data_IF_210267405263
#
_entry.id   IF_210267405263
#
_cell.length_a   1.000
_cell.length_b   1.000
_cell.length_c   1.000
_cell.angle_alpha   90.00
_cell.angle_beta   90.00
_cell.angle_gamma   90.00
#
_symmetry.space_group_name_H-M   'P 1'
#
loop_
_entity.id
_entity.type
_entity.pdbx_description
1 polymer ?
#
# COMPACT_ATOMS: atom_id res chain seq x y z
N UNK A 1 -38.40 15.26 -6.37
CA UNK A 1 -37.64 13.90 -6.18
C UNK A 1 -36.22 14.40 -6.91
N UNK A 2 -35.24 13.46 -5.95
CA UNK A 2 -34.04 13.91 -5.30
C UNK A 2 -33.21 12.73 -6.72
N UNK A 3 -32.34 13.45 -7.73
CA UNK A 3 -32.08 12.60 -8.52
C UNK A 3 -30.62 12.38 -7.58
N UNK A 4 -30.49 10.75 -7.63
CA UNK A 4 -29.26 10.18 -7.17
C UNK A 4 -28.64 10.01 -8.38
N UNK A 5 -27.49 10.95 -8.65
CA UNK A 5 -26.41 10.77 -9.14
C UNK A 5 -25.93 9.43 -9.04
N UNK A 6 -25.79 9.00 -10.21
CA UNK A 6 -25.40 7.63 -10.35
C UNK A 6 -23.59 7.34 -9.92
N UNK A 7 -23.23 7.68 -8.80
CA UNK A 7 -21.79 7.75 -8.33
C UNK A 7 -21.08 5.80 -8.83
N UNK A 8 -20.88 5.97 -9.91
CA UNK A 8 -19.97 5.05 -10.51
C UNK A 8 -18.75 4.24 -9.90
N UNK A 9 -19.30 3.42 -9.01
CA UNK A 9 -17.97 2.66 -8.14
C UNK A 9 -16.85 1.97 -9.07
N UNK A 10 -16.27 2.77 -9.77
CA UNK A 10 -14.86 2.23 -10.31
C UNK A 10 -13.97 1.73 -9.36
N UNK A 11 -13.57 0.22 -9.69
CA UNK A 11 -12.90 -0.38 -8.84
C UNK A 11 -11.20 0.54 -8.71
N UNK A 12 -10.20 0.95 -8.42
CA UNK A 12 -9.17 1.69 -8.30
C UNK A 12 -8.07 0.38 -8.87
N UNK A 13 -7.67 -0.09 -10.06
CA UNK A 13 -6.72 -0.96 -10.14
C UNK A 13 -5.45 -0.73 -9.62
N UNK A 14 -4.81 -1.62 -8.84
CA UNK A 14 -3.57 -1.13 -8.63
C UNK A 14 -2.31 -1.43 -9.27
N UNK A 15 -1.55 -0.58 -9.51
CA UNK A 15 -0.58 -0.91 -10.89
C UNK A 15 0.40 -0.53 -10.03
N UNK A 16 1.35 -1.69 -9.95
CA UNK A 16 2.91 -1.53 -9.53
C UNK A 16 3.91 -0.61 -10.56
N UNK A 17 4.47 0.19 -9.76
CA UNK A 17 5.70 1.19 -10.72
C UNK A 17 6.86 0.08 -11.10
N UNK A 18 7.05 0.51 -12.49
CA UNK A 18 8.45 0.06 -12.60
C UNK A 18 9.54 0.61 -11.44
N UNK A 19 10.48 0.05 -11.06
CA UNK A 19 11.75 -0.02 -10.18
C UNK A 19 12.97 0.24 -10.84
N UNK A 20 13.46 1.25 -10.75
CA UNK A 20 15.24 1.01 -11.11
C UNK A 20 15.75 0.50 -10.07
N UNK A 21 16.21 -0.62 -10.30
CA UNK A 21 17.07 -1.59 -9.11
C UNK A 21 18.52 -0.35 -9.23
N UNK A 22 19.05 -0.08 -10.57
CA UNK A 22 19.93 0.52 -10.22
C UNK A 22 20.24 2.12 -9.72
N UNK A 23 18.70 2.65 -9.11
CA UNK A 23 19.01 3.89 -7.95
C UNK A 23 19.90 3.79 -7.22
N UNK A 24 20.54 5.04 -6.66
CA UNK A 24 22.07 5.24 -5.91
C UNK A 24 20.78 5.83 -4.69
N UNK A 25 19.82 6.54 -5.09
CA UNK A 25 19.07 7.59 -4.17
C UNK A 25 17.39 6.70 -4.07
N UNK A 26 16.76 7.13 -2.92
CA UNK A 26 15.71 6.39 -2.57
C UNK A 26 14.30 7.07 -3.88
N UNK A 27 14.91 8.37 -4.05
CA UNK A 27 14.16 9.25 -4.52
C UNK A 27 14.11 8.86 -6.25
N UNK A 28 14.90 8.51 -6.48
CA UNK A 28 15.24 7.60 -8.03
C UNK A 28 14.92 6.09 -8.14
N UNK A 29 14.30 5.26 -7.35
CA UNK A 29 14.05 4.20 -7.15
C UNK A 29 12.34 3.80 -8.13
N UNK A 30 11.53 5.13 -8.15
CA UNK A 30 10.40 5.09 -8.97
C UNK A 30 10.55 6.08 -9.85
N UNK A 31 10.58 6.02 -11.40
CA UNK A 31 10.14 7.21 -11.90
C UNK A 31 8.53 7.92 -12.15
N UNK A 32 8.52 8.76 -11.20
CA UNK A 32 6.70 9.52 -11.00
C UNK A 32 6.42 10.19 -11.82
N UNK A 33 7.31 10.30 -12.72
CA UNK A 33 6.57 10.67 -14.06
C UNK A 33 6.03 10.02 -15.09
N UNK A 34 6.68 8.44 -15.27
CA UNK A 34 5.52 7.77 -15.70
C UNK A 34 4.94 6.76 -14.92
N UNK A 35 4.27 6.97 -13.31
CA UNK A 35 3.84 6.90 -12.66
C UNK A 35 2.11 7.21 -13.40
N UNK A 36 0.86 6.60 -13.34
CA UNK A 36 -0.32 6.96 -13.23
C UNK A 36 -0.84 6.96 -11.67
N UNK A 37 -0.34 8.09 -11.26
CA UNK A 37 -1.14 8.07 -9.80
C UNK A 37 -2.55 8.91 -9.82
N UNK A 38 -3.04 7.73 -9.21
CA UNK A 38 -4.45 8.12 -9.15
C UNK A 38 -5.03 9.31 -7.63
N UNK A 39 -5.63 10.11 -7.56
CA UNK A 39 -5.56 11.20 -6.69
C UNK A 39 -5.83 10.49 -5.33
N UNK A 40 -5.50 11.04 -4.12
CA UNK A 40 -5.48 9.73 -2.95
C UNK A 40 -7.23 10.44 -2.41
N UNK A 41 -7.77 9.04 -1.45
CA UNK A 41 -9.11 9.32 -1.12
C UNK A 41 -9.50 10.45 -0.25
N UNK A 42 -8.61 11.17 0.51
CA UNK A 42 -8.64 12.18 1.25
C UNK A 42 -8.65 13.76 0.31
N UNK A 43 -8.23 13.76 -1.13
CA UNK A 43 -8.19 14.32 -1.84
C UNK A 43 -9.15 14.46 -3.80
N UNK A 44 -10.18 13.54 -3.29
CA UNK A 44 -10.94 12.79 -3.87
C UNK A 44 -12.03 14.04 -4.24
N UNK A 45 -12.27 14.45 -3.32
CA UNK A 45 -13.29 15.96 -3.44
C UNK A 45 -12.66 17.30 -4.00
N UNK A 46 -11.40 17.46 -4.22
CA UNK A 46 -10.73 18.73 -4.22
C UNK A 46 -9.64 18.43 -6.16
N UNK A 47 -9.98 19.51 -6.46
CA UNK A 47 -9.36 19.58 -8.22
C UNK A 47 -7.82 19.89 -8.05
N UNK A 48 -6.86 19.46 -9.01
CA UNK A 48 -5.80 19.54 -9.23
C UNK A 48 -5.39 20.77 -9.24
N UNK A 49 -6.44 22.26 -10.19
CA UNK A 49 -6.20 23.09 -10.03
C UNK A 49 -6.09 24.14 -8.41
N UNK A 50 -7.18 23.58 -7.60
CA UNK A 50 -7.16 23.91 -6.40
C UNK A 50 -5.72 23.75 -5.41
N UNK A 51 -5.34 22.31 -5.66
CA UNK A 51 -3.86 21.89 -5.52
C UNK A 51 -3.06 22.91 -5.95
N UNK A 52 -3.13 23.08 -6.60
CA UNK A 52 -1.77 23.93 -7.65
C UNK A 52 -1.62 25.50 -7.11
N UNK A 53 -3.02 25.98 -7.22
CA UNK A 53 -3.47 27.10 -6.39
C UNK A 53 -3.01 27.52 -4.85
N UNK A 54 -3.10 26.56 -4.28
CA UNK A 54 -2.92 26.37 -2.84
C UNK A 54 -1.30 26.11 -2.68
N UNK A 55 -0.59 25.07 -3.40
CA UNK A 55 1.00 25.06 -3.68
C UNK A 55 1.72 26.28 -3.91
N UNK A 56 0.95 27.05 -4.43
CA UNK A 56 1.74 28.58 -5.23
C UNK A 56 1.28 29.38 -4.61
N UNK A 57 0.44 29.56 -3.37
CA UNK A 57 0.14 30.74 -2.20
C UNK A 57 0.73 30.36 -1.57
N UNK A 58 1.64 29.34 -1.49
CA UNK A 58 2.31 29.20 0.02
C UNK A 58 1.12 29.14 1.46
N UNK A 59 -0.37 28.91 1.57
CA UNK A 59 -1.47 29.39 2.69
C UNK A 59 -1.49 27.39 3.31
N UNK A 60 -2.23 27.83 4.13
CA UNK A 60 -2.77 26.45 4.75
C UNK A 60 -3.99 26.51 4.02
N UNK A 61 -4.50 25.01 3.32
CA UNK A 61 -5.93 25.00 2.60
C UNK A 61 -6.78 24.54 3.61
N UNK A 62 -8.03 25.40 3.75
CA UNK A 62 -9.08 25.62 4.95
C UNK A 62 -9.74 24.52 4.01
N UNK A 63 -9.45 22.92 3.08
CA UNK A 63 -10.00 21.78 2.85
C UNK A 63 -10.72 21.24 4.08
N UNK A 64 -12.01 20.57 4.26
CA UNK A 64 -12.57 19.94 4.94
C UNK A 64 -12.09 18.28 4.59
N UNK A 65 -11.27 17.80 5.33
CA UNK A 65 -10.75 16.57 5.22
C UNK A 65 -11.19 15.45 6.72
N UNK A 66 -12.68 15.26 5.64
CA UNK A 66 -12.90 14.12 6.70
C UNK A 66 -11.69 12.51 7.04
N UNK A 67 -10.93 13.34 7.90
CA UNK A 67 -10.39 11.82 8.73
C UNK A 67 -11.06 10.91 9.03
N UNK A 68 -11.78 9.44 8.43
CA UNK A 68 -12.37 8.67 8.59
C UNK A 68 -11.25 7.79 9.94
N UNK A 69 -11.80 7.78 11.06
CA UNK A 69 -11.10 7.18 11.73
C UNK A 69 -10.91 5.71 11.80
N UNK A 70 -9.95 5.57 11.56
CA UNK A 70 -9.42 3.76 10.76
C UNK A 70 -9.20 3.46 12.46
N UNK A 71 -9.66 2.09 12.51
CA UNK A 71 -9.28 1.90 14.26
C UNK A 71 -7.94 0.77 13.89
N UNK A 72 -7.18 1.56 13.76
CA UNK A 72 -5.41 1.53 13.73
C UNK A 72 -4.74 1.17 15.22
N UNK A 73 -5.71 1.38 16.13
CA UNK A 73 -5.01 0.53 17.52
C UNK A 73 -6.14 -0.10 18.13
N UNK A 74 -6.75 -1.27 17.49
CA UNK A 74 -7.72 -1.76 18.29
C UNK A 74 -7.04 -3.08 18.65
N UNK A 75 -7.31 -3.71 19.69
CA UNK A 75 -7.22 -4.96 20.36
C UNK A 75 -6.94 -6.27 19.21
N UNK A 76 -7.40 -6.32 18.05
CA UNK A 76 -7.48 -6.86 17.03
C UNK A 76 -6.31 -7.02 15.96
N UNK A 77 -6.26 -5.44 15.58
CA UNK A 77 -4.59 -5.44 15.30
C UNK A 77 -3.35 -5.34 16.00
N UNK A 78 -3.26 -5.19 17.52
CA UNK A 78 -2.59 -5.62 18.41
C UNK A 78 -2.11 -7.47 18.09
N UNK A 79 -3.45 -7.86 18.22
CA UNK A 79 -2.78 -9.64 18.34
C UNK A 79 -2.56 -9.92 16.94
N UNK A 80 -2.97 -9.29 15.82
CA UNK A 80 -2.68 -9.49 14.58
C UNK A 80 -0.89 -9.41 14.25
N UNK A 81 -0.39 -7.86 14.75
CA UNK A 81 0.52 -7.71 14.91
C UNK A 81 1.40 -8.77 15.34
N UNK A 82 1.33 -9.01 17.10
CA UNK A 82 1.93 -9.92 17.86
C UNK A 82 2.29 -11.44 17.16
N UNK A 83 1.04 -11.95 16.93
CA UNK A 83 1.00 -13.01 15.82
C UNK A 83 1.93 -13.17 14.52
N UNK A 84 1.95 -11.97 13.32
CA UNK A 84 2.72 -12.03 12.76
C UNK A 84 4.62 -11.66 13.31
N UNK A 85 4.80 -10.96 14.27
CA UNK A 85 5.93 -10.89 15.23
C UNK A 85 6.87 -12.10 15.34
N UNK A 86 5.27 -12.87 16.33
CA UNK A 86 5.97 -14.55 17.01
C UNK A 86 6.18 -15.32 15.72
N UNK A 87 5.40 -15.41 14.84
CA UNK A 87 5.23 -16.02 13.47
C UNK A 87 6.88 -15.98 12.58
N UNK A 88 7.18 -14.78 12.20
CA UNK A 88 8.46 -13.90 12.04
C UNK A 88 9.76 -14.22 12.26
N UNK A 89 9.18 -14.38 13.52
CA UNK A 89 10.99 -14.94 14.30
C UNK A 89 11.68 -15.80 14.32
N UNK A 90 10.27 -16.59 13.95
CA UNK A 90 10.78 -18.39 13.22
C UNK A 90 11.54 -18.36 12.57
N UNK A 91 11.28 -17.64 11.69
CA UNK A 91 12.06 -17.27 10.00
C UNK A 91 13.03 -16.07 10.18
N UNK A 92 13.49 -15.76 11.31
CA UNK A 92 14.52 -14.66 11.37
C UNK A 92 16.05 -15.52 12.04
N UNK A 93 16.86 -15.10 11.21
CA UNK A 93 18.71 -15.73 10.58
C UNK A 93 18.31 -16.78 9.23
N UNK A 94 19.57 -16.59 8.88
CA UNK A 94 19.90 -17.29 7.11
C UNK A 94 19.78 -19.32 7.34
N UNK A 95 20.13 -19.65 8.27
CA UNK A 95 19.94 -21.00 8.51
C UNK A 95 18.49 -21.48 8.61
N UNK A 96 17.78 -20.76 9.31
CA UNK A 96 16.17 -21.23 9.76
C UNK A 96 15.16 -20.77 8.73
N UNK A 97 15.64 -20.33 7.72
CA UNK A 97 14.99 -19.71 6.68
C UNK A 97 15.14 -20.39 5.87
N UNK A 98 16.73 -20.63 5.58
CA UNK A 98 17.28 -22.16 4.72
C UNK A 98 16.85 -23.40 4.56
N UNK A 99 16.27 -24.06 5.94
CA UNK A 99 16.01 -24.98 6.29
C UNK A 99 14.49 -24.79 6.00
N UNK A 100 13.53 -24.22 6.20
CA UNK A 100 12.17 -23.76 6.38
C UNK A 100 11.87 -23.88 4.62
N UNK A 101 12.61 -22.81 3.88
CA UNK A 101 12.45 -23.45 2.27
C UNK A 101 12.72 -24.72 2.26
N UNK A 102 14.02 -25.39 2.36
CA UNK A 102 14.44 -26.48 1.68
C UNK A 102 13.56 -27.61 2.20
N UNK A 103 12.62 -27.88 3.59
CA UNK A 103 11.29 -28.39 4.14
C UNK A 103 9.97 -28.42 2.94
N UNK A 104 10.09 -27.00 2.74
CA UNK A 104 8.88 -26.62 1.79
C UNK A 104 9.16 -27.42 0.42
N UNK A 105 10.10 -27.18 -0.13
CA UNK A 105 10.38 -27.94 -1.51
C UNK A 105 10.39 -29.40 -1.27
N UNK A 106 11.27 -30.09 -0.15
CA UNK A 106 11.10 -31.25 -0.37
C UNK A 106 9.79 -32.06 -0.16
N UNK A 107 8.55 -30.94 0.56
CA UNK A 107 7.16 -31.90 0.93
C UNK A 107 6.68 -31.82 -0.45
N UNK A 108 6.62 -30.61 -1.49
CA UNK A 108 6.22 -30.16 -2.65
C UNK A 108 6.73 -31.35 -3.62
N UNK A 109 7.73 -31.56 -3.72
CA UNK A 109 8.40 -32.69 -4.29
C UNK A 109 7.68 -34.08 -4.28
N UNK A 110 7.93 -34.38 -2.86
CA UNK A 110 7.18 -35.61 -2.64
C UNK A 110 5.48 -35.93 -2.64
N UNK A 111 4.76 -34.72 -3.04
CA UNK A 111 3.56 -34.59 -3.29
C UNK A 111 2.77 -34.93 -4.72
N UNK A 112 3.93 -34.78 -5.91
CA UNK A 112 4.20 -34.67 -6.88
C UNK A 112 4.26 -36.46 -7.00
N UNK A 113 3.38 -37.54 -6.64
CA UNK A 113 3.72 -38.98 -6.97
C UNK A 113 4.18 -39.19 -8.42
N UNK A 114 4.75 -40.53 -8.40
CA UNK A 114 4.84 -40.87 -9.51
C UNK A 114 4.11 -40.59 -11.19
#
# INVERSE_FOLDING_TARGET
MRQLDQKKTTIRTFMSPKLNFKAQDYLEIINWMDCNLSSHLLLKDISDDEIKSHIQSDSVPNWDITFKTFPVHTQAVERCLKLVTEGSGKFCGAQTRDGFIRTILMSRSTMQGP
#
